data_IF_590090393394
#
_entry.id   IF_590090393394
#
_cell.length_a   1.000
_cell.length_b   1.000
_cell.length_c   1.000
_cell.angle_alpha   90.00
_cell.angle_beta   90.00
_cell.angle_gamma   90.00
#
_symmetry.space_group_name_H-M   'P 1'
#
loop_
_entity.id
_entity.type
_entity.pdbx_description
1 polymer ?
#
# COMPACT_ATOMS: atom_id res chain seq x y z
N UNK A 1 2.77 -10.35 1.00
CA UNK A 1 3.72 -9.21 0.26
C UNK A 1 3.11 -9.23 -0.94
N UNK A 2 3.88 -10.61 -2.10
CA UNK A 2 3.71 -10.61 -3.26
C UNK A 2 2.28 -10.31 -3.62
N UNK A 3 1.29 -10.88 -2.39
CA UNK A 3 0.24 -10.49 -4.03
C UNK A 3 -0.33 -9.20 -3.77
N UNK A 4 0.11 -8.06 -2.62
CA UNK A 4 0.16 -6.93 -3.10
C UNK A 4 1.03 -6.26 -4.01
N UNK A 5 1.99 -6.85 -4.28
CA UNK A 5 3.23 -5.88 -5.28
C UNK A 5 2.44 -6.51 -6.80
N UNK A 6 1.68 -7.61 -6.77
CA UNK A 6 1.13 -8.25 -8.08
C UNK A 6 -0.37 -7.20 -8.20
N UNK A 7 -1.01 -6.74 -7.30
CA UNK A 7 -2.42 -6.32 -6.74
C UNK A 7 -1.83 -4.83 -7.76
N UNK A 8 -1.11 -3.72 -6.96
CA UNK A 8 -0.52 -2.56 -7.33
C UNK A 8 0.13 -2.65 -9.26
N UNK A 9 0.90 -3.31 -9.46
CA UNK A 9 1.69 -3.48 -10.70
C UNK A 9 0.05 -3.68 -11.58
N UNK A 10 -0.39 -4.94 -11.33
CA UNK A 10 -2.01 -4.97 -12.28
C UNK A 10 -2.71 -3.97 -12.87
N UNK A 11 -2.71 -2.84 -11.91
CA UNK A 11 -3.84 -1.86 -12.46
C UNK A 11 -2.86 -0.90 -13.63
N UNK A 12 -1.68 -0.55 -13.26
CA UNK A 12 -1.31 -0.02 -14.91
C UNK A 12 -0.41 1.45 -13.92
N UNK A 13 -0.82 1.85 -12.92
CA UNK A 13 -0.79 3.05 -12.49
C UNK A 13 1.07 3.16 -11.81
N UNK A 14 0.82 2.15 -11.71
CA UNK A 14 2.80 1.97 -11.19
C UNK A 14 3.60 0.64 -11.95
N UNK A 15 5.25 1.15 -12.30
CA UNK A 15 5.77 -0.17 -12.56
C UNK A 15 6.43 -0.94 -11.91
N UNK A 16 6.13 -2.20 -11.98
CA UNK A 16 6.34 -3.13 -11.15
C UNK A 16 7.73 -3.19 -10.81
N UNK A 17 8.53 -2.75 -11.53
CA UNK A 17 10.00 -2.57 -11.02
C UNK A 17 10.87 -1.84 -9.89
N UNK A 18 9.36 -0.62 -9.70
CA UNK A 18 9.48 0.70 -9.26
C UNK A 18 9.19 0.26 -7.50
N UNK A 19 8.32 -0.73 -7.52
CA UNK A 19 7.55 -1.07 -6.30
C UNK A 19 8.62 -1.64 -5.10
N UNK A 20 8.55 -1.31 -3.88
CA UNK A 20 9.35 -2.13 -2.56
C UNK A 20 8.16 -1.84 -1.64
N UNK A 21 8.30 -3.26 -1.27
CA UNK A 21 7.71 -3.35 -0.15
C UNK A 21 7.75 -4.17 0.90
N UNK A 22 7.69 -3.64 2.21
CA UNK A 22 7.88 -4.18 3.53
C UNK A 22 6.87 -3.97 4.58
N UNK A 23 7.03 -5.20 5.20
CA UNK A 23 6.04 -5.22 6.49
C UNK A 23 6.58 -4.97 7.77
N UNK A 24 5.60 -4.20 8.56
CA UNK A 24 6.21 -4.07 10.24
C UNK A 24 5.03 -5.06 10.88
N UNK A 25 5.72 -5.87 11.60
CA UNK A 25 4.21 -6.13 12.59
C UNK A 25 4.70 -5.41 14.49
N UNK A 26 3.59 -4.77 14.60
CA UNK A 26 2.82 -4.25 15.44
C UNK A 26 2.57 -5.17 17.15
N UNK A 27 3.27 -4.96 18.38
CA UNK A 27 3.46 -5.80 19.46
C UNK A 27 2.65 -5.25 20.51
N UNK A 28 2.14 -3.94 20.28
CA UNK A 28 1.86 -3.15 20.84
C UNK A 28 0.80 -2.06 20.25
N UNK A 29 -0.90 -1.97 20.52
CA UNK A 29 -1.69 -1.94 19.32
C UNK A 29 -3.12 -1.77 20.12
N UNK A 30 -3.95 -0.92 19.96
CA UNK A 30 -5.44 -0.80 19.99
C UNK A 30 -5.96 -0.20 18.70
N UNK A 31 -7.05 -1.24 18.67
CA UNK A 31 -8.32 -0.49 17.39
C UNK A 31 -9.39 -0.42 17.98
N UNK A 32 -9.79 0.74 17.97
CA UNK A 32 -11.17 0.87 18.76
C UNK A 32 -10.95 0.82 20.34
N UNK A 33 -10.09 0.62 20.70
CA UNK A 33 -9.87 0.40 22.17
C UNK A 33 -10.29 -1.30 22.46
N UNK A 34 -9.77 -2.24 21.39
CA UNK A 34 -9.68 -3.38 21.79
C UNK A 34 -8.26 -3.82 20.93
N UNK A 35 -7.75 -5.03 20.96
CA UNK A 35 -6.69 -5.71 20.46
C UNK A 35 -6.92 -6.84 19.11
N UNK A 36 -8.15 -6.16 19.13
CA UNK A 36 -8.19 -6.83 17.09
C UNK A 36 -7.50 -6.92 16.23
N UNK A 37 -6.95 -7.58 15.32
CA UNK A 37 -6.37 -7.26 14.94
C UNK A 37 -6.80 -6.06 13.03
N UNK A 38 -5.41 -5.57 13.30
CA UNK A 38 -5.62 -4.78 12.07
C UNK A 38 -4.17 -4.76 10.41
N UNK A 39 -4.53 -4.11 9.63
CA UNK A 39 -3.51 -4.32 8.68
C UNK A 39 -3.58 -2.89 7.67
N UNK A 40 -2.67 -1.81 7.92
CA UNK A 40 -2.65 -0.49 7.05
C UNK A 40 -1.25 -0.54 6.17
N UNK A 41 -2.27 -0.13 5.22
CA UNK A 41 -1.02 -0.32 3.70
C UNK A 41 -0.66 1.12 3.42
N UNK A 42 0.38 1.88 3.63
CA UNK A 42 1.02 3.55 3.13
C UNK A 42 1.59 2.94 1.73
N UNK A 43 0.97 3.61 1.19
CA UNK A 43 1.86 3.60 -0.37
C UNK A 43 1.97 4.92 -0.58
N UNK A 44 3.12 5.20 -0.96
CA UNK A 44 3.97 6.56 -1.31
C UNK A 44 4.58 6.35 -2.66
N UNK A 45 4.33 7.57 -3.73
CA UNK A 45 4.37 7.48 -4.83
C UNK A 45 4.90 8.80 -5.31
N UNK A 46 5.57 9.20 -6.34
CA UNK A 46 5.39 10.38 -7.04
C UNK A 46 4.47 11.08 -7.22
N UNK A 47 4.50 12.65 -7.40
CA UNK A 47 3.25 13.34 -7.21
C UNK A 47 2.77 13.05 -8.64
N UNK A 48 1.84 12.89 -9.48
CA UNK A 48 1.34 13.65 -10.79
C UNK A 48 0.51 12.46 -11.15
N UNK A 49 -0.28 11.65 -9.97
CA UNK A 49 -1.29 11.11 -10.50
C UNK A 49 -2.22 11.09 -9.83
N UNK A 50 -3.58 11.13 -10.98
CA UNK A 50 -4.70 11.72 -10.81
C UNK A 50 -5.93 11.17 -9.88
N UNK A 51 -6.60 11.71 -8.97
CA UNK A 51 -7.23 10.78 -8.01
C UNK A 51 -8.11 9.62 -8.43
N UNK A 52 -8.25 9.58 -9.66
CA UNK A 52 -8.83 8.42 -10.21
C UNK A 52 -7.98 7.31 -10.36
N UNK A 53 -6.44 7.91 -10.21
CA UNK A 53 -5.28 6.40 -10.41
C UNK A 53 -4.97 6.32 -8.87
N UNK A 54 -5.54 7.05 -8.15
CA UNK A 54 -5.03 6.74 -6.65
C UNK A 54 -6.41 5.77 -6.20
N UNK A 55 -7.26 6.09 -6.10
CA UNK A 55 -8.52 5.31 -6.21
C UNK A 55 -8.63 3.88 -6.54
N UNK A 56 -8.01 3.99 -7.78
CA UNK A 56 -7.74 2.56 -8.66
C UNK A 56 -6.70 1.56 -7.44
N UNK A 57 -5.62 2.30 -7.37
CA UNK A 57 -4.41 2.21 -6.29
C UNK A 57 -4.80 1.16 -5.20
N UNK A 58 -5.65 2.09 -4.33
CA UNK A 58 -6.34 1.72 -2.86
C UNK A 58 -7.57 0.55 -3.36
N UNK A 59 -8.52 0.92 -4.50
CA UNK A 59 -8.96 -0.59 -3.90
C UNK A 59 -8.55 -1.73 -4.31
N UNK A 60 -7.64 -1.47 -5.34
CA UNK A 60 -7.02 -3.03 -5.28
C UNK A 60 -6.35 -3.23 -4.55
N UNK A 61 -5.47 -2.96 -3.97
CA UNK A 61 -4.86 -3.16 -2.60
C UNK A 61 -5.61 -3.64 -1.44
N UNK A 62 -6.97 -3.02 -1.36
CA UNK A 62 -7.82 -3.41 -0.45
C UNK A 62 -8.47 -4.96 -0.80
N UNK A 63 -8.42 -5.19 -2.19
CA UNK A 63 -8.99 -6.27 -2.66
C UNK A 63 -8.39 -7.49 -2.48
N UNK A 64 -6.82 -7.22 -2.37
CA UNK A 64 -5.88 -8.27 -2.10
C UNK A 64 -5.74 -8.53 -1.17
N UNK A 65 -5.67 -7.24 0.39
CA UNK A 65 -6.50 -7.80 1.54
C UNK A 65 -7.23 -8.17 2.58
N UNK A 66 -8.49 -8.24 1.83
CA UNK A 66 -9.60 -8.41 2.09
C UNK A 66 -9.36 -10.31 1.55
N UNK A 67 -8.49 -10.43 0.51
CA UNK A 67 -8.63 -11.84 -0.09
C UNK A 67 -7.74 -12.63 1.32
N UNK A 68 -6.77 -12.03 0.91
CA UNK A 68 -5.67 -12.52 2.22
C UNK A 68 -5.76 -12.90 3.53
N UNK A 69 -6.62 -11.99 3.90
CA UNK A 69 -7.04 -11.22 5.44
C UNK A 69 -8.17 -11.44 5.76
N UNK A 70 -9.39 -12.29 5.59
CA UNK A 70 -10.13 -12.50 5.58
C UNK A 70 -10.65 -12.29 7.10
N UNK A 71 -10.10 -12.81 8.07
CA UNK A 71 -10.71 -12.58 9.62
C UNK A 71 -9.86 -11.63 10.60
N UNK A 72 -9.11 -10.65 9.44
CA UNK A 72 -8.56 -9.09 9.97
C UNK A 72 -9.70 -7.98 10.09
N UNK A 73 -9.89 -7.77 11.27
CA UNK A 73 -11.43 -6.89 11.79
C UNK A 73 -10.78 -5.53 10.79
N UNK A 74 -9.65 -4.96 10.45
CA UNK A 74 -9.71 -3.63 10.63
C UNK A 74 -8.56 -3.49 9.05
N UNK A 75 -8.92 -3.57 7.96
CA UNK A 75 -8.32 -2.92 6.99
C UNK A 75 -8.27 -1.68 6.36
N UNK A 76 -6.83 -1.19 5.98
CA UNK A 76 -7.01 -0.21 5.90
C UNK A 76 -5.90 0.31 4.52
N UNK A 77 -5.84 1.13 3.63
CA UNK A 77 -4.95 1.85 2.28
C UNK A 77 -5.14 3.04 2.55
N UNK A 78 -3.71 4.10 2.53
CA UNK A 78 -3.89 5.18 2.69
C UNK A 78 -3.09 5.16 1.24
N UNK A 79 -2.86 6.58 0.37
CA UNK A 79 -1.87 6.97 -0.76
C UNK A 79 -1.22 8.18 -0.46
N UNK A 80 -0.03 7.80 -0.29
CA UNK A 80 0.72 9.43 -0.47
C UNK A 80 1.29 9.66 -1.55
N UNK A 81 1.33 11.51 -1.48
CA UNK A 81 2.13 11.87 -2.75
C UNK A 81 3.84 11.75 -2.27
N UNK A 82 4.54 11.46 -2.71
CA UNK A 82 6.24 12.27 -2.63
C UNK A 82 6.38 13.34 -3.23
N UNK A 83 7.22 14.15 -3.06
CA UNK A 83 8.01 15.54 -3.42
C UNK A 83 8.86 14.93 -4.64
N UNK A 84 8.40 15.41 -6.07
CA UNK A 84 9.45 15.24 -6.38
C UNK A 84 11.08 15.53 -7.04
N UNK A 85 10.99 16.47 -6.30
CA UNK A 85 11.93 17.90 -6.05
C UNK A 85 12.78 16.90 -5.41
N UNK A 86 12.13 16.53 -3.81
CA UNK A 86 13.33 15.95 -2.98
C UNK A 86 13.72 14.64 -2.98
N UNK A 87 12.54 14.09 -3.40
CA UNK A 87 12.69 12.69 -3.82
C UNK A 87 14.57 12.17 -4.71
N UNK A 88 14.80 11.24 -4.02
CA UNK A 88 16.25 10.71 -4.50
C UNK A 88 16.13 9.31 -4.39
N UNK A 89 16.85 8.61 -5.33
CA UNK A 89 16.84 7.58 -5.61
C UNK A 89 18.58 6.92 -6.33
N UNK A 90 19.15 5.13 -6.20
CA UNK A 90 20.00 5.27 -6.85
C UNK A 90 19.81 3.36 -7.02
N UNK A 91 19.74 3.61 -8.34
CA UNK A 91 19.73 1.71 -8.40
C UNK A 91 20.88 1.54 -9.09
N UNK A 92 21.34 0.04 -8.88
CA UNK A 92 22.36 -0.47 -9.51
C UNK A 92 21.43 -1.45 -10.36
N UNK A 93 22.45 -1.48 -12.04
CA UNK A 93 21.13 -2.14 -12.83
C UNK A 93 22.23 -3.78 -12.76
#
# INVERSE_FOLDING_TARGET
MRALHEAAAGTGVVQAADLKIRAIAYADYLVAGTHDGFCHVSLYLLEGRTPEQKVLLSEALRAAMVALLPQTKSLSVDIRDMDAVAYKKRVIA
#
